data_IF_345733658463
#
_entry.id   IF_345733658463
#
_cell.length_a   1.000
_cell.length_b   1.000
_cell.length_c   1.000
_cell.angle_alpha   90.00
_cell.angle_beta   90.00
_cell.angle_gamma   90.00
#
_symmetry.space_group_name_H-M   'P 1'
#
loop_
_entity.id
_entity.type
_entity.pdbx_description
1 polymer ?
#
# COMPACT_ATOMS: atom_id res chain seq x y z
N UNK A 1 5.90 -18.13 -11.19
CA UNK A 1 4.78 -17.67 -10.53
C UNK A 1 4.72 -18.22 -9.20
N UNK A 2 5.81 -18.67 -8.23
CA UNK A 2 5.15 -19.35 -6.66
C UNK A 2 5.98 -18.30 -5.68
N UNK A 3 6.55 -17.39 -5.62
CA UNK A 3 7.02 -16.91 -4.88
C UNK A 3 6.77 -16.29 -4.19
N UNK A 4 5.64 -14.66 -4.67
CA UNK A 4 4.81 -14.37 -3.54
C UNK A 4 3.58 -15.16 -2.83
N UNK A 5 4.05 -16.50 -2.63
CA UNK A 5 2.53 -16.87 -1.89
C UNK A 5 3.44 -17.57 -0.73
N UNK A 6 4.56 -17.41 -0.32
CA UNK A 6 5.53 -17.66 0.60
C UNK A 6 6.56 -15.80 1.58
N UNK A 7 5.27 -14.76 2.26
CA UNK A 7 6.16 -13.86 2.48
C UNK A 7 6.92 -13.15 2.07
N UNK A 8 7.05 -13.83 0.68
CA UNK A 8 8.43 -12.80 0.42
C UNK A 8 8.02 -11.77 0.28
N UNK A 9 8.86 -10.17 0.51
CA UNK A 9 8.95 -9.19 0.20
C UNK A 9 8.97 -8.45 -0.95
N UNK A 10 8.46 -7.63 -1.93
CA UNK A 10 9.24 -7.50 -3.65
C UNK A 10 10.18 -6.36 -3.23
N UNK A 11 11.12 -6.53 -4.52
CA UNK A 11 12.59 -5.75 -4.23
C UNK A 11 12.11 -4.89 -4.77
N UNK A 12 13.19 -3.73 -5.00
CA UNK A 12 13.09 -2.14 -5.95
C UNK A 12 13.12 -2.84 -7.24
N UNK A 13 14.23 -3.79 -7.18
CA UNK A 13 14.35 -4.30 -8.98
C UNK A 13 12.88 -5.34 -9.85
N UNK A 14 12.49 -6.07 -8.85
CA UNK A 14 10.95 -7.18 -9.16
C UNK A 14 10.11 -5.83 -8.90
N UNK A 15 10.01 -4.70 -8.44
CA UNK A 15 9.27 -3.53 -8.52
C UNK A 15 9.68 -2.48 -10.03
N UNK A 16 10.21 -2.26 -10.65
CA UNK A 16 11.17 -2.10 -11.74
C UNK A 16 10.45 -2.76 -12.80
N UNK A 17 10.86 -4.49 -12.96
CA UNK A 17 10.17 -5.11 -13.74
C UNK A 17 9.11 -4.77 -13.71
N UNK A 18 8.00 -5.34 -13.04
CA UNK A 18 6.65 -5.53 -12.63
C UNK A 18 5.87 -3.72 -13.60
N UNK A 19 6.71 -2.44 -13.16
CA UNK A 19 6.20 -1.64 -13.36
C UNK A 19 6.27 -1.21 -15.22
N UNK A 20 7.47 -1.87 -15.50
CA UNK A 20 7.49 -1.58 -17.23
C UNK A 20 6.66 -2.71 -17.67
N UNK A 21 6.34 -3.86 -17.28
CA UNK A 21 4.89 -4.33 -18.24
C UNK A 21 3.74 -3.84 -17.63
N UNK A 22 3.71 -2.85 -16.67
CA UNK A 22 2.25 -2.15 -16.47
C UNK A 22 2.08 -0.44 -16.88
N UNK A 23 2.89 -0.56 -18.34
CA UNK A 23 2.82 1.03 -18.52
C UNK A 23 3.73 1.90 -17.77
N UNK A 24 4.65 1.89 -16.94
CA UNK A 24 5.49 2.31 -16.15
C UNK A 24 4.09 2.53 -14.85
N UNK A 25 3.27 2.46 -14.87
CA UNK A 25 2.37 2.54 -13.50
C UNK A 25 2.70 1.85 -12.29
N UNK A 26 3.03 2.53 -11.62
CA UNK A 26 3.30 1.57 -9.91
C UNK A 26 1.65 1.45 -9.04
N UNK A 27 0.73 2.47 -9.80
CA UNK A 27 -0.52 2.23 -9.04
C UNK A 27 -1.12 0.73 -9.28
N UNK A 28 -0.93 0.34 -10.92
CA UNK A 28 -1.61 -0.14 -11.33
C UNK A 28 -0.51 -1.75 -10.97
N UNK A 29 0.46 -1.97 -10.78
CA UNK A 29 1.36 -2.64 -9.78
C UNK A 29 0.97 -2.90 -8.47
N UNK A 30 0.53 -2.06 -7.40
CA UNK A 30 0.54 -2.33 -6.18
C UNK A 30 -1.26 -2.91 -5.95
N UNK A 31 -1.97 -2.32 -6.94
CA UNK A 31 -3.64 -2.98 -7.06
C UNK A 31 -3.21 -4.82 -7.47
N UNK A 32 -2.45 -4.93 -8.32
CA UNK A 32 -2.14 -6.29 -8.46
C UNK A 32 -2.12 -7.38 -7.60
N UNK A 33 -0.62 -6.49 -6.21
CA UNK A 33 0.21 -7.00 -5.77
C UNK A 33 -0.84 -6.99 -4.68
N UNK A 34 -2.03 -6.28 -3.81
CA UNK A 34 -2.98 -5.98 -3.17
C UNK A 34 -3.67 -7.20 -3.77
N UNK A 35 -4.19 -7.45 -5.12
CA UNK A 35 -5.46 -8.17 -5.52
C UNK A 35 -4.59 -10.04 -5.04
N UNK A 36 -3.26 -9.88 -5.13
CA UNK A 36 -2.55 -11.23 -5.14
C UNK A 36 -2.48 -11.72 -3.63
N UNK A 37 -2.01 -10.55 -2.95
CA UNK A 37 -1.71 -10.88 -1.45
C UNK A 37 -1.71 -9.72 -0.72
N UNK A 38 -3.40 -9.56 -0.44
CA UNK A 38 -3.87 -7.72 0.39
C UNK A 38 -3.46 -8.03 2.06
N UNK A 39 -2.78 -9.26 2.26
CA UNK A 39 -2.33 -8.71 3.93
C UNK A 39 -0.78 -8.33 4.05
N UNK A 40 -0.20 -8.42 2.60
CA UNK A 40 0.83 -7.96 2.62
C UNK A 40 1.81 -6.46 2.13
N UNK A 41 0.53 -6.07 0.89
CA UNK A 41 0.57 -4.73 0.22
C UNK A 41 -0.70 -3.98 -0.14
N UNK A 42 -0.45 -2.64 0.16
CA UNK A 42 -1.42 -2.16 -0.01
C UNK A 42 -1.28 -1.15 -0.99
N UNK A 43 -2.62 -0.45 -1.93
CA UNK A 43 -2.55 -0.14 -2.63
C UNK A 43 -2.14 1.31 -2.86
N UNK A 44 -1.71 1.87 -3.70
CA UNK A 44 -0.73 2.78 -3.74
C UNK A 44 -0.69 3.97 -4.71
N UNK A 45 -2.23 4.37 -4.25
CA UNK A 45 -2.95 5.22 -4.94
C UNK A 45 -2.19 6.88 -4.93
N UNK A 46 -2.62 7.64 -5.64
CA UNK A 46 -2.69 9.33 -5.62
C UNK A 46 -2.95 9.95 -4.74
N UNK A 47 -3.85 9.27 -4.13
CA UNK A 47 -4.74 10.27 -2.60
C UNK A 47 -3.94 9.91 -1.66
N UNK A 48 -3.32 8.37 -1.47
CA UNK A 48 -2.53 8.11 -0.60
C UNK A 48 -1.49 8.80 -0.79
N UNK A 49 -0.79 8.88 -2.02
CA UNK A 49 0.62 9.82 -1.81
C UNK A 49 -0.31 11.19 -1.35
N UNK A 50 -0.88 11.98 -1.94
CA UNK A 50 -1.29 13.32 -1.38
C UNK A 50 -1.29 13.26 0.12
N UNK A 51 -2.53 12.44 0.23
CA UNK A 51 -2.28 12.41 1.87
C UNK A 51 -1.15 12.29 3.25
N UNK A 52 -0.08 11.40 2.48
CA UNK A 52 0.91 11.49 3.37
C UNK A 52 1.92 12.80 3.07
N UNK A 53 1.93 12.96 1.68
CA UNK A 53 3.41 14.21 1.28
C UNK A 53 3.23 15.52 1.77
N UNK A 54 2.07 15.97 2.23
CA UNK A 54 1.90 17.15 3.26
C UNK A 54 1.63 18.48 2.02
N UNK A 55 2.20 17.97 1.18
CA UNK A 55 2.31 19.47 -0.19
C UNK A 55 2.67 18.94 -1.35
N UNK A 56 2.80 19.93 -2.47
CA UNK A 56 2.62 19.63 -3.72
C UNK A 56 3.57 18.34 -4.40
N UNK A 57 2.95 17.09 -4.61
CA UNK A 57 2.87 16.22 -5.08
C UNK A 57 4.20 16.05 -5.97
N UNK A 58 5.49 15.64 -6.00
CA UNK A 58 6.61 15.87 -6.76
C UNK A 58 6.44 14.32 -7.25
N UNK A 59 5.90 14.74 -8.33
CA UNK A 59 5.17 13.39 -9.43
C UNK A 59 6.06 12.12 -9.86
N UNK A 60 7.92 12.75 -9.71
CA UNK A 60 8.53 11.85 -10.04
C UNK A 60 9.05 10.49 -8.92
N UNK A 61 8.72 11.45 -7.26
CA UNK A 61 8.64 10.62 -6.25
C UNK A 61 7.81 9.62 -6.03
N UNK A 62 6.62 9.86 -6.46
CA UNK A 62 5.05 9.14 -6.30
C UNK A 62 6.08 8.08 -7.38
N UNK A 63 6.42 8.01 -8.45
CA UNK A 63 6.79 6.70 -9.54
C UNK A 63 7.56 6.21 -8.95
N UNK A 64 8.66 6.48 -8.18
CA UNK A 64 9.58 5.91 -7.39
C UNK A 64 9.20 4.27 -6.55
N UNK A 65 9.60 2.89 -7.04
CA UNK A 65 9.44 2.00 -6.68
C UNK A 65 9.85 1.75 -4.94
N UNK A 66 10.99 2.62 -4.44
CA UNK A 66 11.48 2.87 -2.84
C UNK A 66 10.54 3.82 -2.60
N UNK A 67 9.78 4.53 -2.94
CA UNK A 67 8.34 5.29 -2.29
C UNK A 67 7.25 4.20 -1.51
N UNK A 68 7.04 3.17 -2.50
CA UNK A 68 5.91 2.21 -2.13
C UNK A 68 6.56 1.68 -1.72
N UNK A 69 7.63 1.05 -1.47
CA UNK A 69 8.59 0.23 -0.41
C UNK A 69 8.60 1.08 1.52
N UNK A 70 8.99 2.12 1.35
CA UNK A 70 8.86 2.87 2.50
C UNK A 70 7.36 2.71 2.79
N UNK A 71 6.33 3.17 2.06
CA UNK A 71 4.75 3.39 2.23
C UNK A 71 4.66 1.85 3.02
N UNK A 72 4.61 0.85 2.67
CA UNK A 72 4.73 -0.60 3.05
C UNK A 72 5.16 -0.80 4.48
N UNK A 73 6.53 -0.50 4.52
CA UNK A 73 7.10 -0.37 5.87
C UNK A 73 6.79 0.58 6.71
N UNK A 74 5.80 1.76 6.74
CA UNK A 74 5.51 2.95 7.62
C UNK A 74 3.87 2.27 7.94
N UNK A 75 3.41 1.32 6.83
CA UNK A 75 1.87 0.36 7.04
C UNK A 75 2.46 -0.78 8.33
N UNK A 76 3.49 -1.06 8.20
CA UNK A 76 3.83 -2.15 9.23
C UNK A 76 4.70 -1.68 11.19
N UNK A 77 4.73 -0.56 10.36
CA UNK A 77 4.88 0.25 11.86
C UNK A 77 3.47 0.76 12.87
N UNK A 78 2.99 1.14 11.70
CA UNK A 78 1.54 1.38 12.41
C UNK A 78 0.61 0.34 12.79
N UNK A 79 1.01 -0.51 12.01
CA UNK A 79 0.04 -1.98 12.64
C UNK A 79 0.72 -1.96 13.84
N UNK A 80 1.88 -2.19 14.55
CA UNK A 80 2.66 -2.09 15.50
C UNK A 80 1.74 -1.35 16.63
N UNK A 81 1.14 0.11 16.48
CA UNK A 81 1.51 0.76 17.32
C UNK A 81 0.53 0.13 18.31
N UNK A 82 0.01 0.35 19.74
CA UNK A 82 -1.06 0.04 20.38
C UNK A 82 -2.62 0.49 20.49
N UNK A 83 -2.63 1.63 19.51
CA UNK A 83 -3.95 1.85 19.34
C UNK A 83 -4.80 0.76 18.01
N UNK A 84 -4.16 0.47 17.31
CA UNK A 84 -3.77 0.09 15.76
C UNK A 84 -5.24 -1.07 16.04
N UNK A 85 -5.26 -2.12 17.26
CA UNK A 85 -6.63 -2.96 17.39
C UNK A 85 -7.97 -2.59 17.13
N UNK A 86 -7.53 -1.58 17.62
CA UNK A 86 -8.97 -0.17 18.16
C UNK A 86 -9.48 0.45 16.62
N UNK A 87 -8.19 1.36 16.29
CA UNK A 87 -8.28 1.60 14.74
C UNK A 87 -8.93 0.67 14.12
N UNK A 88 -8.52 -0.43 13.74
CA UNK A 88 -9.00 -2.07 12.73
C UNK A 88 -10.15 -2.05 12.49
N UNK A 89 -10.90 -2.23 14.08
CA UNK A 89 -12.05 -2.97 14.42
C UNK A 89 -13.13 -1.75 14.56
N UNK A 90 -12.92 -0.67 14.48
CA UNK A 90 -13.73 0.72 13.57
C UNK A 90 -14.13 0.96 11.86
N UNK A 91 -12.30 0.32 11.44
CA UNK A 91 -12.50 0.64 9.68
C UNK A 91 -12.89 -0.72 9.52
N UNK A 92 -13.36 -1.63 9.84
CA UNK A 92 -13.96 -3.22 9.50
C UNK A 92 -15.43 -3.22 9.95
N UNK A 93 -16.02 -2.37 11.19
CA UNK A 93 -17.42 -2.22 11.36
C UNK A 93 -17.89 -0.95 10.26
N UNK A 94 -17.02 0.49 9.70
CA UNK A 94 -17.60 1.11 9.25
C UNK A 94 -17.31 0.32 7.59
N UNK A 95 -16.75 -0.12 6.98
CA UNK A 95 -16.75 -0.60 5.36
C UNK A 95 -18.04 -1.77 5.48
N UNK A 96 -17.93 -2.39 6.40
CA UNK A 96 -19.22 -3.53 6.41
C UNK A 96 -18.77 -4.94 6.08
N UNK A 97 -17.52 -5.11 5.44
CA UNK A 97 -16.78 -6.53 5.51
C UNK A 97 -15.61 -6.60 6.19
N UNK A 98 -14.72 -7.80 5.90
CA UNK A 98 -13.83 -8.20 6.56
C UNK A 98 -12.47 -7.72 5.49
N UNK A 99 -11.45 -6.98 5.68
CA UNK A 99 -10.94 -5.91 5.12
C UNK A 99 -8.97 -6.71 6.18
N UNK A 100 -8.35 -6.66 5.32
CA UNK A 100 -6.79 -7.02 5.75
C UNK A 100 -6.30 -5.45 6.57
N UNK A 101 -5.49 -5.81 7.42
CA UNK A 101 -4.87 -4.22 8.32
C UNK A 101 -4.67 -3.30 7.38
N UNK A 102 -3.60 -3.45 6.55
CA UNK A 102 -3.17 -3.22 5.03
C UNK A 102 -4.05 -1.94 4.90
N UNK A 103 -5.14 -2.87 4.21
CA UNK A 103 -6.74 -2.36 3.64
C UNK A 103 -6.88 -1.06 4.33
N UNK A 104 -7.40 -1.50 5.43
CA UNK A 104 -7.77 -0.43 6.56
C UNK A 104 -6.95 0.82 6.64
N UNK A 105 -5.83 0.78 6.91
CA UNK A 105 -4.81 1.82 6.71
C UNK A 105 -5.00 2.29 5.40
N UNK A 106 -4.63 1.92 4.24
CA UNK A 106 -5.01 1.96 2.65
C UNK A 106 -6.39 3.07 2.74
N UNK A 107 -7.65 2.53 3.39
CA UNK A 107 -8.40 3.21 3.14
C UNK A 107 -8.64 4.71 3.86
N UNK A 108 -8.09 4.44 5.21
CA UNK A 108 -8.07 5.76 5.93
C UNK A 108 -7.46 6.99 4.96
N UNK A 109 -6.07 6.47 4.75
CA UNK A 109 -5.69 7.67 3.98
C UNK A 109 -6.09 7.71 2.57
N UNK A 110 -6.54 6.95 2.03
CA UNK A 110 -7.55 7.24 0.67
C UNK A 110 -8.65 8.09 0.81
N UNK A 111 -9.12 8.19 2.14
CA UNK A 111 -10.27 9.25 2.43
C UNK A 111 -9.91 10.21 3.22
N UNK A 112 -8.90 10.32 3.58
CA UNK A 112 -8.16 11.87 3.63
C UNK A 112 -7.69 12.57 2.84
N UNK A 113 -7.30 12.01 1.97
CA UNK A 113 -6.37 12.10 0.67
C UNK A 113 -7.07 13.35 -0.25
#
# INVERSE_FOLDING_TARGET
MNKFKQGHRITVEELKILKSAFNNSLVSVSKLLHFIHPKQYAIWDSRVFRFLSESKPHHQIFKQPETYLAYLTLLDQLKNEMMFEKFYYLMQNKVGYQISEYRALELAFFKGG
#
